data_IF_680219125353
#
_entry.id   IF_680219125353
#
_cell.length_a   1.000
_cell.length_b   1.000
_cell.length_c   1.000
_cell.angle_alpha   90.00
_cell.angle_beta   90.00
_cell.angle_gamma   90.00
#
_symmetry.space_group_name_H-M   'P 1'
#
loop_
_entity.id
_entity.type
_entity.pdbx_description
1 polymer ?
#
# COMPACT_ATOMS: atom_id res chain seq x y z
N UNK A 1 -17.60 -40.40 38.47
CA UNK A 1 -17.20 -39.90 36.73
C UNK A 1 -16.69 -38.34 36.38
N UNK A 2 -15.51 -38.13 36.35
CA UNK A 2 -14.69 -36.67 35.95
C UNK A 2 -14.39 -36.98 34.49
N UNK A 3 -14.98 -36.03 33.60
CA UNK A 3 -14.71 -36.73 32.36
C UNK A 3 -13.18 -35.89 32.32
N UNK A 4 -12.45 -36.28 31.67
CA UNK A 4 -10.95 -35.67 31.64
C UNK A 4 -11.36 -34.82 30.08
N UNK A 5 -10.93 -33.97 29.41
CA UNK A 5 -10.68 -32.54 28.61
C UNK A 5 -9.31 -33.05 28.05
N UNK A 6 -9.59 -33.40 26.89
CA UNK A 6 -8.36 -33.51 26.07
C UNK A 6 -7.96 -32.48 26.02
N UNK A 7 -6.61 -32.08 25.71
CA UNK A 7 -6.30 -30.60 25.47
C UNK A 7 -6.37 -30.63 23.96
N UNK A 8 -6.65 -29.41 23.36
CA UNK A 8 -6.94 -29.02 22.29
C UNK A 8 -5.48 -29.05 21.38
N UNK A 9 -5.31 -29.31 20.19
CA UNK A 9 -3.87 -29.58 19.81
C UNK A 9 -3.33 -27.80 19.72
N UNK A 10 -2.30 -27.59 20.29
CA UNK A 10 -1.33 -26.45 20.13
C UNK A 10 -0.59 -26.26 18.33
N UNK A 11 -1.26 -26.11 17.31
CA UNK A 11 -0.66 -25.55 15.94
C UNK A 11 0.74 -25.46 16.66
N UNK A 12 2.16 -26.20 16.29
CA UNK A 12 3.05 -25.92 16.47
C UNK A 12 3.67 -24.56 15.25
N UNK A 13 4.55 -23.57 16.18
CA UNK A 13 5.41 -22.74 15.74
C UNK A 13 5.70 -22.36 14.18
N UNK A 14 6.31 -23.89 13.83
CA UNK A 14 6.81 -24.50 12.32
C UNK A 14 5.63 -24.56 11.49
N UNK A 15 4.21 -24.37 12.23
CA UNK A 15 3.01 -25.14 11.40
C UNK A 15 2.76 -23.59 10.89
N UNK A 16 2.65 -22.36 11.10
CA UNK A 16 2.26 -21.07 10.90
C UNK A 16 3.86 -19.95 10.47
N UNK A 17 4.52 -20.80 10.47
CA UNK A 17 5.54 -20.02 9.36
C UNK A 17 5.67 -20.54 8.09
N UNK A 18 4.76 -21.59 7.82
CA UNK A 18 4.32 -22.16 6.44
C UNK A 18 3.45 -21.67 5.68
N UNK A 19 2.32 -21.25 6.26
CA UNK A 19 1.21 -20.36 6.20
C UNK A 19 1.01 -19.37 4.80
N UNK A 20 2.52 -18.41 5.34
CA UNK A 20 2.47 -17.17 4.24
C UNK A 20 2.85 -17.06 2.78
N UNK A 21 3.81 -18.54 3.02
CA UNK A 21 4.30 -18.51 1.79
C UNK A 21 3.49 -19.41 0.56
N UNK A 22 2.06 -20.28 1.36
CA UNK A 22 1.42 -21.21 0.73
C UNK A 22 0.01 -19.99 0.22
N UNK A 23 -0.53 -18.66 1.11
CA UNK A 23 -1.20 -18.13 1.15
C UNK A 23 -1.12 -16.87 -0.03
N UNK A 24 0.29 -16.50 0.22
CA UNK A 24 0.27 -15.45 -0.67
C UNK A 24 1.14 -15.40 -2.09
N UNK A 25 1.07 -14.81 -2.66
CA UNK A 25 2.00 -14.77 -4.22
C UNK A 25 2.62 -13.52 -4.63
N UNK A 26 3.59 -13.69 -5.22
CA UNK A 26 3.93 -12.08 -5.72
C UNK A 26 3.77 -12.50 -6.97
N UNK A 27 4.49 -11.30 -7.59
CA UNK A 27 4.33 -10.98 -9.43
C UNK A 27 5.10 -10.36 -10.03
N UNK A 28 5.68 -11.37 -11.42
CA UNK A 28 6.65 -10.85 -12.04
C UNK A 28 6.38 -10.59 -13.35
N UNK A 29 7.17 -9.47 -14.15
CA UNK A 29 7.14 -9.52 -15.43
C UNK A 29 7.72 -10.18 -16.32
N UNK A 30 7.18 -11.54 -17.34
CA UNK A 30 7.42 -12.31 -17.70
C UNK A 30 7.44 -12.47 -19.44
N UNK A 31 7.39 -11.05 -20.09
CA UNK A 31 7.18 -10.80 -21.45
C UNK A 31 7.61 -9.17 -21.59
N UNK A 32 8.51 -9.13 -22.63
CA UNK A 32 9.45 -7.71 -22.40
C UNK A 32 8.35 -7.08 -23.78
N UNK A 33 7.68 -6.03 -23.59
CA UNK A 33 6.95 -4.83 -24.42
C UNK A 33 7.87 -4.11 -24.47
N UNK A 34 8.67 -3.62 -25.43
CA UNK A 34 9.43 -2.10 -25.58
C UNK A 34 8.16 -0.73 -24.91
N UNK A 35 8.54 -0.03 -24.17
CA UNK A 35 7.77 1.29 -24.60
C UNK A 35 8.14 2.16 -24.86
N UNK A 36 6.95 2.62 -25.70
CA UNK A 36 6.70 3.43 -26.98
C UNK A 36 7.45 5.41 -26.31
N UNK A 37 7.41 5.55 -24.73
CA UNK A 37 8.27 6.85 -24.46
C UNK A 37 9.73 6.44 -24.70
N UNK A 38 10.46 5.00 -24.52
CA UNK A 38 11.57 4.57 -23.62
C UNK A 38 11.74 2.99 -24.30
N UNK A 39 12.51 3.04 -25.71
CA UNK A 39 13.01 2.19 -26.35
C UNK A 39 14.11 0.94 -25.38
N UNK A 40 14.36 1.64 -24.51
CA UNK A 40 15.43 0.65 -23.93
C UNK A 40 14.43 0.19 -22.60
N UNK A 41 13.35 0.58 -21.98
CA UNK A 41 12.30 0.33 -21.41
C UNK A 41 11.44 -1.16 -21.57
N UNK A 42 10.99 -2.01 -20.74
CA UNK A 42 9.68 -2.53 -21.18
C UNK A 42 8.50 -1.84 -20.56
N UNK A 43 7.61 -1.92 -20.67
CA UNK A 43 6.41 -1.45 -20.83
C UNK A 43 5.78 -1.62 -18.62
N UNK A 44 6.47 -2.34 -18.29
CA UNK A 44 6.32 -2.99 -16.68
C UNK A 44 7.13 -1.67 -15.82
N UNK A 45 8.30 -1.29 -16.87
CA UNK A 45 9.03 0.02 -16.26
C UNK A 45 10.55 -0.43 -16.23
N UNK A 46 10.83 -1.59 -16.16
CA UNK A 46 12.35 -2.18 -15.79
C UNK A 46 13.10 -1.71 -17.04
N UNK A 47 14.62 -1.58 -17.25
CA UNK A 47 15.41 -1.52 -18.63
C UNK A 47 14.67 -3.26 -18.95
N UNK A 48 15.39 -3.08 -20.28
CA UNK A 48 15.09 -4.57 -21.45
C UNK A 48 16.33 -5.38 -20.50
N UNK A 49 17.29 -4.89 -20.28
CA UNK A 49 18.59 -5.81 -19.76
C UNK A 49 18.30 -6.48 -17.87
N UNK A 50 17.53 -5.98 -17.37
CA UNK A 50 16.79 -6.56 -16.19
C UNK A 50 15.71 -7.40 -16.03
N UNK A 51 15.54 -8.24 -17.27
CA UNK A 51 14.50 -8.88 -17.49
C UNK A 51 15.42 -10.29 -17.94
N UNK A 52 15.91 -11.09 -16.52
CA UNK A 52 16.44 -12.24 -16.58
C UNK A 52 16.12 -13.45 -17.36
N UNK A 53 17.04 -14.10 -18.40
CA UNK A 53 15.99 -15.34 -18.94
C UNK A 53 15.31 -14.65 -19.77
N UNK A 54 14.91 -13.93 -20.56
CA UNK A 54 13.89 -13.56 -21.31
C UNK A 54 13.97 -12.72 -22.90
N UNK A 55 14.17 -13.26 -24.10
CA UNK A 55 14.23 -12.49 -24.94
C UNK A 55 13.47 -11.48 -25.36
N UNK A 56 13.25 -10.15 -25.65
CA UNK A 56 12.49 -9.39 -26.25
C UNK A 56 11.19 -9.88 -27.09
N UNK A 57 10.36 -9.41 -27.13
CA UNK A 57 9.12 -10.27 -28.24
C UNK A 57 9.47 -9.00 -29.51
N UNK A 58 10.23 -9.80 -30.37
CA UNK A 58 11.05 -8.73 -31.42
C UNK A 58 9.43 -8.59 -31.93
N UNK A 59 9.17 -7.33 -32.06
CA UNK A 59 8.29 -6.54 -33.14
C UNK A 59 8.93 -5.37 -33.40
N UNK A 60 10.30 -5.47 -34.55
CA UNK A 60 10.66 -4.58 -35.53
C UNK A 60 11.44 -3.79 -35.16
N UNK A 61 12.66 -4.19 -34.92
CA UNK A 61 13.54 -3.08 -35.04
C UNK A 61 14.68 -3.65 -35.84
N UNK A 62 15.37 -3.48 -37.07
CA UNK A 62 16.37 -4.42 -37.92
C UNK A 62 16.26 -5.49 -38.00
N UNK A 63 15.34 -5.90 -39.60
CA UNK A 63 15.77 -6.76 -40.04
C UNK A 63 16.08 -5.45 -41.73
N UNK A 64 16.98 -5.11 -41.75
CA UNK A 64 16.98 -4.75 -43.25
C UNK A 64 17.73 -6.39 -44.22
N UNK A 65 16.83 -6.55 -45.64
CA UNK A 65 16.81 -7.48 -46.44
C UNK A 65 17.12 -8.73 -45.74
N UNK A 66 15.32 -9.06 -46.03
CA UNK A 66 14.98 -9.95 -47.28
C UNK A 66 13.92 -9.90 -47.15
N UNK A 67 12.95 -9.98 -48.68
CA UNK A 67 11.48 -10.00 -49.72
C UNK A 67 11.30 -11.41 -48.93
N UNK A 68 10.21 -11.58 -48.16
CA UNK A 68 9.28 -12.42 -48.94
C UNK A 68 7.58 -11.73 -48.02
N UNK A 69 6.93 -11.76 -48.93
CA UNK A 69 5.59 -11.50 -49.25
C UNK A 69 4.69 -11.74 -47.80
N UNK A 70 4.13 -11.39 -46.76
CA UNK A 70 3.03 -12.08 -45.91
C UNK A 70 2.51 -10.91 -45.04
N UNK A 71 1.23 -11.02 -45.80
CA UNK A 71 -0.02 -9.94 -45.60
C UNK A 71 0.28 -9.04 -44.29
N UNK A 72 -0.11 -7.84 -44.70
CA UNK A 72 0.49 -6.81 -43.84
C UNK A 72 -1.06 -6.22 -42.87
N UNK A 73 -1.65 -6.91 -42.69
CA UNK A 73 -3.07 -7.01 -41.85
C UNK A 73 -3.40 -7.03 -40.52
N UNK A 74 -2.32 -8.34 -39.81
CA UNK A 74 -2.29 -8.70 -38.38
C UNK A 74 -1.32 -8.32 -37.48
N UNK A 75 -0.39 -7.36 -37.41
CA UNK A 75 0.72 -6.71 -36.57
C UNK A 75 0.23 -5.74 -35.56
N UNK A 76 -0.81 -5.85 -34.76
CA UNK A 76 -1.76 -5.30 -33.78
C UNK A 76 -0.42 -5.33 -32.69
N UNK A 77 0.61 -4.57 -32.57
CA UNK A 77 1.12 -3.98 -31.53
C UNK A 77 0.70 -4.52 -30.15
N UNK A 78 1.18 -5.69 -29.86
CA UNK A 78 0.70 -6.52 -28.66
C UNK A 78 0.59 -4.82 -27.14
N UNK A 79 0.08 -4.78 -26.50
CA UNK A 79 -0.38 -3.70 -25.79
C UNK A 79 -0.44 -4.77 -24.29
N UNK A 80 1.02 -3.96 -23.71
CA UNK A 80 1.17 -4.77 -22.33
C UNK A 80 0.01 -4.62 -21.43
N UNK A 81 -0.04 -5.84 -20.58
CA UNK A 81 -1.29 -5.52 -19.69
C UNK A 81 -0.56 -7.00 -18.62
N UNK A 82 -1.13 -6.57 -17.12
CA UNK A 82 -0.63 -7.17 -15.75
C UNK A 82 -1.00 -8.97 -15.93
N UNK A 83 -2.27 -9.04 -16.56
CA UNK A 83 -2.81 -10.25 -16.72
C UNK A 83 -2.53 -11.27 -17.95
N UNK A 84 -1.79 -10.87 -18.76
CA UNK A 84 -1.00 -11.48 -20.08
C UNK A 84 0.33 -11.44 -19.72
N UNK A 85 1.05 -10.48 -19.23
CA UNK A 85 2.67 -10.22 -19.70
C UNK A 85 3.37 -10.20 -17.90
N UNK A 86 2.84 -10.83 -16.91
CA UNK A 86 3.13 -10.97 -15.60
C UNK A 86 2.76 -12.00 -15.24
N UNK A 87 3.78 -13.10 -14.18
CA UNK A 87 3.35 -14.30 -13.71
C UNK A 87 3.51 -14.10 -12.37
N UNK A 88 2.38 -15.11 -11.55
CA UNK A 88 2.42 -15.29 -10.29
C UNK A 88 3.22 -16.57 -9.90
N UNK A 89 4.27 -16.36 -8.56
CA UNK A 89 5.16 -16.90 -8.19
C UNK A 89 4.83 -16.87 -6.54
N UNK A 90 4.83 -18.00 -5.68
CA UNK A 90 4.69 -17.56 -3.91
C UNK A 90 6.02 -16.91 -3.08
N UNK A 91 5.09 -15.94 -2.68
CA UNK A 91 6.08 -14.77 -1.93
C UNK A 91 7.27 -15.19 -1.53
N UNK A 92 8.40 -14.04 -1.53
CA UNK A 92 9.97 -14.13 -1.32
C UNK A 92 9.68 -13.48 -0.04
N UNK A 93 9.25 -12.23 -0.09
CA UNK A 93 9.37 -11.10 0.55
C UNK A 93 8.85 -10.69 2.21
N UNK A 94 9.14 -11.60 2.86
CA UNK A 94 8.31 -10.85 4.18
C UNK A 94 8.53 -11.39 5.65
N UNK A 95 8.52 -10.72 6.42
CA UNK A 95 9.20 -10.42 7.64
C UNK A 95 9.43 -9.55 8.25
N UNK A 96 10.50 -8.95 8.75
CA UNK A 96 10.32 -7.61 9.58
C UNK A 96 11.72 -6.82 8.96
N UNK A 97 11.22 -5.80 9.00
CA UNK A 97 12.04 -4.62 8.39
C UNK A 97 12.87 -3.77 9.84
N UNK A 98 14.00 -3.91 9.82
CA UNK A 98 14.62 -2.84 10.83
C UNK A 98 15.14 -1.69 10.04
N UNK A 99 14.73 -0.47 10.67
CA UNK A 99 14.72 0.70 9.85
C UNK A 99 16.14 0.86 10.55
N UNK A 100 17.03 1.48 9.43
CA UNK A 100 18.26 2.07 9.51
C UNK A 100 18.34 3.45 9.50
N UNK A 101 19.98 4.65 10.03
CA UNK A 101 19.80 5.66 9.70
C UNK A 101 18.71 6.78 10.38
N UNK A 102 18.39 6.44 11.57
CA UNK A 102 17.37 7.34 12.58
C UNK A 102 18.43 7.00 13.50
N UNK A 103 18.28 8.09 14.95
CA UNK A 103 18.62 8.03 16.16
C UNK A 103 17.62 6.83 17.25
N UNK A 104 17.11 6.44 16.43
CA UNK A 104 16.11 5.07 17.28
C UNK A 104 15.95 3.95 15.77
N UNK A 105 16.03 2.74 16.36
CA UNK A 105 15.80 1.06 15.54
C UNK A 105 14.45 0.84 16.02
N UNK A 106 13.57 1.65 14.15
CA UNK A 106 11.98 1.20 14.93
C UNK A 106 11.93 -0.35 13.59
N UNK A 107 11.28 -1.12 14.35
CA UNK A 107 10.81 -2.69 13.72
C UNK A 107 9.26 -2.22 13.41
N UNK A 108 8.97 -2.99 11.71
CA UNK A 108 7.56 -2.94 11.41
C UNK A 108 7.92 -4.98 10.54
N UNK A 109 6.60 -5.48 10.79
CA UNK A 109 6.44 -6.47 9.84
C UNK A 109 6.48 -5.94 8.44
N UNK A 110 6.16 -6.67 7.48
CA UNK A 110 6.17 -6.81 6.46
C UNK A 110 5.71 -7.92 5.50
N UNK A 111 4.88 -7.73 4.54
CA UNK A 111 4.52 -8.77 3.56
C UNK A 111 4.72 -8.65 2.15
N UNK A 112 5.10 -9.30 1.08
CA UNK A 112 5.19 -8.48 -0.22
C UNK A 112 3.49 -9.60 -1.21
N UNK A 113 2.87 -9.11 -1.39
CA UNK A 113 1.58 -9.58 -2.01
C UNK A 113 1.56 -9.21 -3.42
N UNK A 114 0.50 -10.17 -4.28
CA UNK A 114 0.17 -9.94 -5.44
C UNK A 114 -1.29 -8.98 -5.46
N UNK A 115 -1.17 -7.85 -6.00
CA UNK A 115 -2.43 -6.68 -6.19
C UNK A 115 -3.53 -7.29 -5.74
N UNK A 116 -3.90 -8.47 -6.37
CA UNK A 116 -5.50 -8.87 -6.46
C UNK A 116 -5.66 -10.00 -5.61
N UNK A 117 -4.65 -9.99 -4.64
CA UNK A 117 -5.06 -10.98 -3.15
C UNK A 117 -6.15 -10.66 -2.19
N UNK A 118 -6.96 -11.71 -2.06
CA UNK A 118 -8.08 -11.64 -1.77
C UNK A 118 -7.98 -10.86 -0.10
N UNK A 119 -8.95 -10.02 0.13
CA UNK A 119 -9.15 -9.50 1.49
C UNK A 119 -9.15 -10.35 2.71
N UNK A 120 -9.44 -10.98 2.66
CA UNK A 120 -9.62 -12.07 3.77
C UNK A 120 -8.19 -12.70 4.30
N UNK A 121 -7.94 -13.30 3.12
CA UNK A 121 -6.39 -14.00 3.51
C UNK A 121 -5.40 -12.63 4.40
N UNK A 122 -5.62 -11.08 3.68
CA UNK A 122 -4.73 -9.90 4.29
C UNK A 122 -5.63 -9.75 5.68
N UNK A 123 -6.49 -10.07 5.77
CA UNK A 123 -7.69 -9.57 7.46
C UNK A 123 -6.71 -10.93 8.14
N UNK A 124 -6.64 -12.15 7.85
CA UNK A 124 -6.02 -12.91 8.47
C UNK A 124 -4.58 -12.92 8.66
N UNK A 125 -3.79 -12.77 7.67
CA UNK A 125 -2.42 -11.72 8.28
C UNK A 125 -2.60 -11.04 9.15
N UNK A 126 -3.47 -10.20 8.92
CA UNK A 126 -3.01 -9.02 10.55
C UNK A 126 -3.89 -9.65 11.70
N UNK A 127 -4.96 -10.53 11.78
CA UNK A 127 -5.61 -10.78 13.37
C UNK A 127 -4.89 -11.67 13.81
N UNK A 128 -4.44 -13.10 12.64
CA UNK A 128 -3.62 -14.24 13.46
C UNK A 128 -2.08 -14.36 13.35
N UNK A 129 -1.45 -14.00 12.25
CA UNK A 129 0.16 -14.07 11.78
C UNK A 129 0.62 -12.95 12.59
N UNK A 130 0.23 -11.73 12.46
CA UNK A 130 0.77 -10.60 13.23
C UNK A 130 -0.13 -9.93 14.44
N UNK A 131 -0.98 -11.26 15.15
CA UNK A 131 -1.48 -10.73 16.28
C UNK A 131 -2.35 -9.65 16.68
N UNK A 132 -2.49 -9.02 15.51
CA UNK A 132 -3.50 -7.49 16.12
C UNK A 132 -4.89 -7.70 16.34
N UNK A 133 -5.16 -7.34 17.58
CA UNK A 133 -6.47 -6.83 17.93
C UNK A 133 -6.92 -5.77 16.42
N UNK A 134 -8.45 -6.51 15.76
CA UNK A 134 -9.56 -5.94 15.17
C UNK A 134 -10.03 -4.78 15.74
N UNK A 135 -10.02 -3.30 15.03
CA UNK A 135 -9.53 -2.66 15.54
C UNK A 135 -11.11 -1.72 15.33
N UNK A 136 -11.12 -0.84 16.70
CA UNK A 136 -12.88 -0.28 16.77
C UNK A 136 -13.31 0.93 15.43
N UNK A 137 -11.91 1.36 14.88
CA UNK A 137 -12.29 2.34 14.16
C UNK A 137 -10.91 2.23 12.65
N UNK A 138 -11.34 2.59 11.87
CA UNK A 138 -10.12 2.15 10.72
C UNK A 138 -10.19 4.07 10.13
N UNK A 139 -8.90 4.42 10.01
CA UNK A 139 -8.88 5.43 9.79
C UNK A 139 -8.15 5.67 8.65
N UNK A 140 -8.54 5.91 7.02
CA UNK A 140 -7.91 5.79 6.00
C UNK A 140 -7.48 6.71 5.76
N UNK A 141 -5.96 7.60 5.54
CA UNK A 141 -5.23 8.70 5.28
C UNK A 141 -4.97 8.87 3.82
N UNK A 142 -6.00 9.60 2.78
CA UNK A 142 -5.15 10.48 1.63
C UNK A 142 -5.00 11.58 1.76
N UNK A 143 -4.25 11.88 0.38
CA UNK A 143 -3.45 13.78 0.39
C UNK A 143 -2.74 13.26 -0.99
N UNK A 144 -1.81 14.29 -0.66
CA UNK A 144 -0.67 14.62 -1.85
C UNK A 144 0.07 13.72 -1.76
N UNK A 145 1.03 13.41 -2.82
CA UNK A 145 1.79 11.75 -3.25
C UNK A 145 3.52 12.75 -2.84
N UNK A 146 3.01 14.37 -3.61
CA UNK A 146 4.62 15.20 -3.26
C UNK A 146 4.73 15.71 -2.18
N UNK A 147 5.28 15.80 -1.81
CA UNK A 147 6.07 16.74 -0.50
C UNK A 147 5.54 18.18 -0.63
N UNK A 148 4.91 18.47 0.64
CA UNK A 148 4.44 19.88 0.43
C UNK A 148 4.52 19.99 2.01
N UNK A 149 4.25 21.77 2.37
CA UNK A 149 4.43 22.04 3.46
C UNK A 149 2.92 22.53 4.15
N UNK A 150 2.64 22.48 5.68
CA UNK A 150 1.10 22.56 5.97
C UNK A 150 1.85 23.69 6.45
N UNK A 151 0.93 24.46 6.85
CA UNK A 151 0.86 25.39 8.19
C UNK A 151 1.20 24.94 9.16
N UNK A 152 2.09 25.67 10.18
CA UNK A 152 2.59 25.36 11.81
C UNK A 152 1.23 25.04 12.27
N UNK A 153 0.46 25.71 12.31
CA UNK A 153 -0.61 25.49 13.14
C UNK A 153 -1.96 24.39 12.65
N UNK A 154 -1.56 24.48 11.18
CA UNK A 154 -2.56 23.38 10.89
C UNK A 154 -2.00 22.01 10.88
N UNK A 155 -0.76 21.38 10.54
CA UNK A 155 0.72 20.39 11.18
C UNK A 155 0.27 20.06 12.32
N UNK A 156 0.17 21.19 13.32
CA UNK A 156 -0.09 20.41 14.80
C UNK A 156 -1.57 20.24 15.37
N UNK A 157 -2.74 20.67 14.82
CA UNK A 157 -4.13 20.18 14.75
C UNK A 157 -4.04 18.68 14.13
N UNK A 158 -3.58 18.80 12.95
CA UNK A 158 -3.72 17.34 12.30
C UNK A 158 -3.06 16.63 12.80
N UNK A 159 -1.83 16.61 13.31
CA UNK A 159 -1.00 15.95 13.99
C UNK A 159 -1.41 15.12 15.63
N UNK A 160 -1.73 15.84 16.53
CA UNK A 160 -2.16 16.04 17.40
C UNK A 160 -3.76 15.54 17.46
N UNK A 161 -4.56 15.66 16.61
CA UNK A 161 -6.10 15.13 16.41
C UNK A 161 -5.27 13.92 16.13
N UNK A 162 -5.21 13.12 15.07
CA UNK A 162 -4.79 12.19 14.18
C UNK A 162 -4.59 11.43 15.49
N UNK A 163 -3.45 11.30 16.21
CA UNK A 163 -2.80 10.67 16.69
C UNK A 163 -3.87 10.42 18.34
N UNK A 164 -4.49 11.56 18.68
CA UNK A 164 -5.62 11.10 19.44
C UNK A 164 -7.18 10.43 19.54
N UNK A 165 -7.31 10.45 18.36
CA UNK A 165 -8.70 9.68 17.78
C UNK A 165 -7.91 8.54 17.66
N UNK A 166 -6.60 7.95 16.84
CA UNK A 166 -6.29 6.47 17.15
C UNK A 166 -5.97 6.25 18.98
N UNK A 167 -5.34 6.40 19.22
CA UNK A 167 -4.97 6.58 20.53
C UNK A 167 -6.18 5.97 21.54
N UNK A 168 -7.39 7.33 21.93
CA UNK A 168 -8.10 7.04 22.50
C UNK A 168 -9.69 5.99 21.93
N UNK A 169 -9.61 5.93 20.74
CA UNK A 169 -10.86 4.52 20.17
C UNK A 169 -10.01 2.80 19.76
N UNK A 170 -8.43 3.03 19.50
CA UNK A 170 -7.80 1.82 19.28
C UNK A 170 -8.11 1.58 17.86
N UNK A 171 -8.10 2.85 17.02
CA UNK A 171 -7.96 2.95 15.80
C UNK A 171 -6.90 1.96 15.20
N UNK A 172 -7.13 1.64 13.76
CA UNK A 172 -5.87 1.26 12.73
C UNK A 172 -5.77 2.54 12.15
N UNK A 173 -4.59 2.69 11.45
CA UNK A 173 -4.25 3.55 10.27
C UNK A 173 -3.59 3.40 9.47
N UNK A 174 -4.48 3.46 8.01
CA UNK A 174 -4.34 2.83 6.65
C UNK A 174 -3.65 4.22 5.94
N UNK A 175 -2.25 4.26 5.88
CA UNK A 175 -1.98 5.21 4.46
C UNK A 175 -1.11 4.93 3.33
N UNK A 176 -0.30 5.28 2.36
CA UNK A 176 0.52 4.60 1.19
C UNK A 176 1.53 4.64 1.73
N UNK A 177 2.52 4.26 3.03
CA UNK A 177 3.20 3.95 3.59
C UNK A 177 4.75 4.06 3.29
N UNK A 178 4.79 5.15 1.84
CA UNK A 178 6.02 5.60 1.46
C UNK A 178 5.84 6.90 2.29
N UNK A 179 7.59 7.36 2.49
CA UNK A 179 7.63 8.62 3.02
C UNK A 179 8.16 9.49 1.95
N UNK A 180 7.04 10.20 1.44
CA UNK A 180 6.48 11.17 0.87
C UNK A 180 4.88 11.84 0.91
N UNK A 181 5.42 13.30 0.77
CA UNK A 181 3.37 14.27 0.66
C UNK A 181 2.83 13.73 2.08
N UNK A 182 1.42 13.60 2.31
CA UNK A 182 0.74 13.45 3.46
C UNK A 182 1.18 12.57 4.06
N UNK A 183 1.75 11.18 3.72
CA UNK A 183 2.72 10.30 4.88
C UNK A 183 3.64 10.53 5.28
N UNK A 184 4.57 11.59 5.03
CA UNK A 184 5.37 12.73 5.47
C UNK A 184 4.94 13.09 7.17
N UNK A 185 3.83 13.74 7.07
CA UNK A 185 3.28 14.63 7.92
C UNK A 185 2.61 13.72 9.19
N UNK A 186 1.78 12.34 8.76
CA UNK A 186 1.79 11.27 9.59
C UNK A 186 2.69 10.60 10.46
N UNK A 187 4.06 10.33 9.75
CA UNK A 187 5.01 10.10 10.26
C UNK A 187 5.52 10.88 11.19
N UNK A 188 5.50 12.24 10.87
CA UNK A 188 5.98 13.14 11.81
C UNK A 188 5.08 13.35 13.48
N UNK A 189 4.14 13.02 13.05
CA UNK A 189 3.30 13.16 14.21
C UNK A 189 3.40 11.92 15.09
N UNK A 190 3.65 10.40 14.40
CA UNK A 190 3.73 9.82 15.10
C UNK A 190 5.29 9.61 15.84
N UNK A 191 6.03 10.24 15.23
CA UNK A 191 7.57 10.36 16.01
C UNK A 191 7.38 11.26 17.23
N UNK A 192 6.44 12.42 16.97
CA UNK A 192 6.41 13.31 17.74
C UNK A 192 5.85 12.31 19.40
N UNK A 193 4.83 11.79 19.17
CA UNK A 193 3.50 10.71 19.80
C UNK A 193 4.88 9.72 20.99
N UNK A 194 5.34 9.02 19.59
CA UNK A 194 6.44 8.09 20.00
C UNK A 194 7.88 8.47 21.30
N UNK A 195 7.61 9.51 21.40
CA UNK A 195 8.93 10.46 22.15
C UNK A 195 8.24 10.36 23.63
N UNK A 196 6.81 10.91 23.39
CA UNK A 196 6.19 11.33 24.84
C UNK A 196 5.00 10.29 25.49
N UNK A 197 4.84 9.52 24.85
CA UNK A 197 3.78 8.15 25.09
C UNK A 197 4.43 6.82 25.00
N UNK A 198 4.30 5.48 25.97
CA UNK A 198 4.53 4.59 25.39
C UNK A 198 3.81 3.90 24.67
N UNK A 199 2.28 4.48 24.47
CA UNK A 199 1.16 3.89 23.35
C UNK A 199 1.70 3.40 22.05
N UNK A 200 1.62 2.02 21.65
CA UNK A 200 1.58 2.14 20.26
C UNK A 200 0.27 2.37 19.30
N UNK A 201 0.91 2.75 18.32
CA UNK A 201 -0.19 3.18 17.20
C UNK A 201 -0.27 2.09 16.32
N UNK A 202 -1.07 1.44 16.01
CA UNK A 202 -0.88 0.98 14.92
C UNK A 202 -1.34 1.77 13.23
N UNK A 203 -0.30 1.63 12.50
CA UNK A 203 -0.19 2.24 11.24
C UNK A 203 -0.01 1.39 10.48
N UNK A 204 -0.55 0.80 9.25
CA UNK A 204 -0.24 0.10 8.29
C UNK A 204 -0.35 0.83 7.13
N UNK A 205 0.73 0.60 6.29
CA UNK A 205 1.53 1.11 4.98
C UNK A 205 1.09 0.46 4.12
N UNK A 206 -0.06 0.72 3.30
CA UNK A 206 -0.21 -0.08 1.53
C UNK A 206 0.36 0.20 0.84
N UNK A 207 1.61 -0.03 0.56
CA UNK A 207 2.24 0.67 -1.09
C UNK A 207 2.64 -0.06 -1.90
N UNK A 208 2.52 0.49 -3.25
CA UNK A 208 2.83 -0.70 -4.37
C UNK A 208 4.37 -0.89 -3.79
N UNK A 209 4.81 -2.64 -4.53
CA UNK A 209 6.44 -2.59 -4.21
C UNK A 209 7.10 -2.43 -5.09
N UNK A 210 6.66 -2.13 -6.70
CA UNK A 210 7.53 -1.50 -7.60
C UNK A 210 8.05 -0.01 -7.70
N UNK A 211 7.30 0.80 -6.77
CA UNK A 211 8.20 2.06 -5.72
C UNK A 211 8.86 1.69 -4.70
N UNK A 212 9.11 0.79 -4.06
CA UNK A 212 9.83 0.80 -2.73
C UNK A 212 11.41 1.14 -3.21
N UNK A 213 12.64 2.15 -3.16
CA UNK A 213 13.79 1.94 -2.76
C UNK A 213 14.40 1.07 -1.75
N UNK A 214 15.52 0.31 -2.93
CA UNK A 214 16.08 -0.75 -2.36
C UNK A 214 15.15 -2.10 -1.75
N UNK A 215 14.18 -2.32 -2.89
CA UNK A 215 13.07 -3.52 -2.57
C UNK A 215 13.73 -4.80 -2.49
N UNK A 216 14.63 -5.36 -2.93
CA UNK A 216 15.77 -6.34 -3.15
C UNK A 216 16.23 -6.44 -2.28
N UNK A 217 16.19 -5.96 -0.95
CA UNK A 217 16.80 -5.80 0.24
C UNK A 217 15.98 -6.26 0.83
N UNK A 218 15.06 -6.49 0.72
CA UNK A 218 13.35 -6.68 1.55
C UNK A 218 13.61 -8.63 1.31
N UNK A 219 14.49 -8.90 0.33
CA UNK A 219 13.71 -10.44 -0.42
C UNK A 219 14.31 -11.04 1.14
N UNK A 220 14.08 -12.38 1.53
CA UNK A 220 13.69 -12.81 2.24
C UNK A 220 12.24 -13.43 2.89
N UNK A 221 12.14 -14.67 3.69
CA UNK A 221 11.15 -15.69 4.10
C UNK A 221 11.44 -15.70 5.43
N UNK A 222 10.58 -14.97 6.54
CA UNK A 222 10.73 -14.88 7.50
C UNK A 222 11.84 -14.70 8.24
N UNK A 223 12.32 -13.37 7.85
CA UNK A 223 13.71 -12.85 8.24
C UNK A 223 13.36 -11.22 8.74
N UNK A 224 14.52 -11.37 9.73
CA UNK A 224 15.20 -9.68 9.97
C UNK A 224 16.02 -9.02 8.66
N UNK A 225 15.11 -7.99 8.12
CA UNK A 225 16.16 -7.80 6.79
C UNK A 225 15.95 -5.89 7.23
N UNK A 226 17.71 -5.68 7.27
CA UNK A 226 17.89 -4.11 7.58
C UNK A 226 17.26 -3.35 6.17
N UNK A 227 16.73 -1.97 6.72
CA UNK A 227 16.24 -0.99 5.47
C UNK A 227 16.60 0.19 5.69
N UNK A 228 17.38 0.80 4.97
CA UNK A 228 17.91 2.19 4.68
C UNK A 228 16.43 3.36 4.61
N UNK A 229 16.51 3.84 5.26
CA UNK A 229 16.07 5.30 4.91
C UNK A 229 16.50 6.72 3.89
N UNK A 230 17.39 6.34 3.86
CA UNK A 230 18.02 7.31 2.59
C UNK A 230 17.45 7.34 1.42
N UNK A 231 17.03 8.55 0.83
CA UNK A 231 16.47 8.96 -0.09
C UNK A 231 17.55 9.55 -1.40
N UNK A 232 17.41 8.36 -2.79
CA UNK A 232 18.48 8.44 -3.07
C UNK A 232 18.45 9.52 -4.59
N UNK A 233 18.88 10.88 -4.58
CA UNK A 233 18.45 11.81 -5.43
C UNK A 233 18.35 11.81 -6.68
N UNK A 234 19.05 10.80 -7.48
CA UNK A 234 18.61 10.17 -8.96
C UNK A 234 17.51 9.39 -8.96
N UNK A 235 16.97 8.61 -7.81
CA UNK A 235 16.08 7.39 -7.99
C UNK A 235 14.81 7.94 -8.10
N UNK A 236 13.79 7.45 -8.86
CA UNK A 236 12.86 7.67 -9.01
C UNK A 236 11.54 7.46 -8.36
N UNK A 237 12.08 6.45 -7.16
CA UNK A 237 11.86 5.47 -6.06
C UNK A 237 11.77 6.25 -4.67
N UNK A 238 10.72 5.43 -3.96
CA UNK A 238 10.68 6.06 -2.46
C UNK A 238 10.93 4.92 -1.71
N UNK A 239 11.39 6.00 -0.09
CA UNK A 239 11.95 4.84 1.15
C UNK A 239 10.56 4.50 1.77
N UNK A 240 10.10 3.64 2.34
CA UNK A 240 9.51 3.46 3.03
C UNK A 240 9.49 4.34 4.34
N UNK A 241 8.39 4.60 4.83
CA UNK A 241 7.93 6.12 6.27
C UNK A 241 8.56 4.48 7.54
N UNK A 242 9.72 5.47 8.48
CA UNK A 242 10.11 4.34 9.63
C UNK A 242 8.90 4.63 10.62
N UNK A 243 7.99 5.40 10.74
CA UNK A 243 6.97 5.25 12.06
C UNK A 243 6.02 4.07 11.44
N UNK A 244 5.82 3.80 10.24
CA UNK A 244 4.85 2.81 10.13
C UNK A 244 5.43 1.26 11.13
N UNK A 245 4.35 0.49 11.68
CA UNK A 245 4.56 -0.56 12.12
C UNK A 245 4.11 -1.81 11.48
N UNK A 246 3.47 -1.52 10.38
CA UNK A 246 3.35 -3.04 9.64
C UNK A 246 3.41 -1.93 7.68
N UNK A 247 3.51 -3.13 7.03
CA UNK A 247 3.77 -3.13 6.03
C UNK A 247 3.06 -4.28 4.95
N UNK A 248 1.95 -3.55 3.95
CA UNK A 248 1.38 -4.39 3.09
C UNK A 248 1.53 -4.36 1.34
N UNK A 249 2.73 -4.71 0.26
CA UNK A 249 3.35 -4.35 -0.11
C UNK A 249 2.86 -5.10 -1.59
N UNK A 250 2.28 -4.57 -2.41
CA UNK A 250 1.11 -4.38 -3.39
C UNK A 250 1.90 -4.71 -4.65
N UNK A 251 1.96 -6.05 -4.98
CA UNK A 251 2.89 -6.46 -6.65
C UNK A 251 2.20 -6.48 -7.54
N UNK A 252 1.97 -5.86 -8.32
CA UNK A 252 1.16 -6.28 -10.28
C UNK A 252 2.69 -6.04 -11.15
N UNK A 253 3.39 -6.30 -10.79
CA UNK A 253 5.02 -6.76 -11.61
C UNK A 253 5.45 -5.83 -12.74
N UNK A 254 5.00 -4.16 -12.16
CA UNK A 254 5.61 -3.36 -12.22
C UNK A 254 6.97 -2.62 -11.75
N UNK A 255 7.64 -1.80 -12.22
CA UNK A 255 8.80 -0.75 -11.12
C UNK A 255 8.50 0.88 -11.93
N UNK A 256 8.43 1.56 -10.58
CA UNK A 256 8.46 2.72 -10.37
C UNK A 256 7.37 2.98 -11.07
N UNK A 257 6.10 2.52 -10.98
CA UNK A 257 4.29 3.44 -10.96
C UNK A 257 3.75 2.62 -9.55
N UNK A 258 2.54 3.90 -9.48
CA UNK A 258 1.93 3.36 -8.60
C UNK A 258 0.25 3.04 -9.22
N UNK A 259 -0.57 2.68 -8.40
CA UNK A 259 -1.84 2.16 -8.91
C UNK A 259 -1.56 0.87 -8.00
N UNK A 260 -1.00 -0.10 -8.38
CA UNK A 260 -1.27 -1.66 -7.30
C UNK A 260 -1.92 -2.49 -6.37
N UNK A 261 -1.93 -0.73 -5.31
CA UNK A 261 -2.13 -0.80 -3.78
C UNK A 261 -3.65 -0.46 -3.87
N UNK A 262 -4.32 0.39 -5.14
CA UNK A 262 -5.47 0.82 -4.54
C UNK A 262 -6.69 -0.39 -4.32
N UNK A 263 -6.73 -0.68 -5.19
CA UNK A 263 -7.95 -1.56 -5.66
C UNK A 263 -8.04 -2.66 -4.28
N UNK A 264 -6.94 -3.10 -3.89
CA UNK A 264 -6.65 -3.81 -2.77
C UNK A 264 -6.62 -3.31 -1.42
N UNK A 265 -5.87 -1.85 -1.40
CA UNK A 265 -6.53 -1.26 -0.24
C UNK A 265 -8.13 -1.08 0.23
N UNK A 266 -9.03 -0.50 -0.98
CA UNK A 266 -10.39 -0.25 -0.74
C UNK A 266 -10.95 -1.73 -0.63
N UNK A 267 -10.59 -3.12 -1.13
CA UNK A 267 -11.21 -4.30 -0.72
C UNK A 267 -10.23 -4.77 0.52
N UNK A 268 -9.80 -4.47 1.25
CA UNK A 268 -9.34 -4.73 2.36
C UNK A 268 -10.21 -3.88 3.57
N UNK A 269 -10.48 -2.59 3.39
CA UNK A 269 -10.87 -1.55 4.06
C UNK A 269 -12.45 -1.86 4.18
N UNK A 270 -13.16 -2.49 3.00
CA UNK A 270 -14.26 -3.17 2.85
C UNK A 270 -14.47 -4.00 3.96
N UNK A 271 -13.60 -4.89 3.45
CA UNK A 271 -13.76 -6.39 4.26
C UNK A 271 -13.50 -5.97 5.63
N UNK A 272 -12.77 -5.21 5.81
CA UNK A 272 -12.60 -5.11 7.53
C UNK A 272 -14.01 -4.09 7.90
N UNK A 273 -14.51 -3.12 7.47
CA UNK A 273 -15.57 -2.66 7.77
C UNK A 273 -16.94 -3.67 7.83
N UNK A 274 -16.78 -4.94 7.76
CA UNK A 274 -17.95 -5.78 7.42
C UNK A 274 -17.72 -7.01 8.89
N UNK A 275 -16.04 -6.66 9.54
CA UNK A 275 -16.00 -8.00 10.50
C UNK A 275 -16.58 -6.76 11.81
N UNK A 276 -17.40 -7.87 12.57
CA UNK A 276 -18.15 -7.45 13.69
C UNK A 276 -17.58 -7.06 15.07
N UNK A 277 -17.28 -6.27 15.12
CA UNK A 277 -16.69 -5.83 16.66
C UNK A 277 -17.39 -5.55 17.82
N UNK A 278 -19.17 -5.51 17.64
CA UNK A 278 -19.66 -5.44 18.86
C UNK A 278 -20.97 -6.72 18.30
N UNK A 279 -21.33 -7.90 19.06
CA UNK A 279 -22.13 -8.82 18.77
C UNK A 279 -23.15 -8.62 19.50
N UNK A 280 -23.99 -7.76 20.19
CA UNK A 280 -24.80 -7.74 20.70
C UNK A 280 -25.52 -6.55 19.48
N UNK A 281 -24.42 -5.66 19.18
CA UNK A 281 -25.56 -4.65 18.53
C UNK A 281 -25.20 -4.91 16.44
N UNK A 282 -24.21 -6.06 16.32
CA UNK A 282 -23.97 -6.65 14.99
C UNK A 282 -23.36 -5.38 14.54
N UNK A 283 -22.57 -4.06 14.98
CA UNK A 283 -21.88 -3.41 14.56
C UNK A 283 -20.52 -3.73 13.64
N UNK A 284 -20.70 -3.40 12.40
CA UNK A 284 -19.28 -3.42 11.75
C UNK A 284 -17.80 -2.71 12.51
N UNK A 285 -16.63 -2.77 11.59
CA UNK A 285 -15.87 -1.81 11.61
C UNK A 285 -15.94 -0.79 11.56
N UNK A 286 -16.04 0.80 11.80
CA UNK A 286 -16.75 1.98 11.17
C UNK A 286 -14.94 2.80 10.57
N UNK A 287 -15.34 2.86 9.13
CA UNK A 287 -14.50 3.47 8.32
C UNK A 287 -14.54 4.96 7.99
N UNK A 288 -13.09 5.76 8.37
CA UNK A 288 -13.06 7.06 7.65
C UNK A 288 -11.91 7.29 6.92
N UNK A 289 -12.24 7.99 6.00
CA UNK A 289 -11.58 8.48 4.51
C UNK A 289 -11.24 9.97 5.93
N UNK A 290 -9.54 10.08 5.69
CA UNK A 290 -8.91 11.59 6.01
C UNK A 290 -8.12 12.19 5.04
N UNK A 291 -9.11 13.29 4.04
CA UNK A 291 -8.20 14.48 3.23
C UNK A 291 -7.43 14.69 3.32
N UNK A 292 -5.64 15.38 3.56
CA UNK A 292 -5.04 16.37 3.80
C UNK A 292 -4.43 16.72 1.97
N UNK A 293 -4.39 17.73 1.46
CA UNK A 293 -3.86 18.20 0.42
C UNK A 293 -4.63 17.91 -0.76
N UNK A 294 -3.83 17.11 -1.97
CA UNK A 294 -4.47 16.81 -2.47
C UNK A 294 -4.04 16.80 -4.18
N UNK A 295 -3.87 16.06 -5.36
CA UNK A 295 -3.90 15.96 -6.68
C UNK A 295 -5.29 15.51 -7.09
N UNK A 296 -5.87 15.87 -8.39
CA UNK A 296 -7.20 15.16 -9.38
C UNK A 296 -7.72 14.10 -8.51
N UNK A 297 -6.32 12.91 -8.61
CA UNK A 297 -6.93 11.78 -8.02
C UNK A 297 -7.39 11.42 -6.61
N UNK A 298 -6.86 12.29 -5.47
CA UNK A 298 -7.55 12.55 -4.25
C UNK A 298 -9.24 12.97 -4.44
N UNK A 299 -9.97 13.29 -5.44
CA UNK A 299 -11.33 13.87 -5.60
C UNK A 299 -11.57 12.25 -6.34
N UNK A 300 -10.87 11.61 -7.22
CA UNK A 300 -11.72 10.66 -7.60
C UNK A 300 -12.10 9.68 -6.11
N UNK A 301 -10.75 9.39 -5.48
CA UNK A 301 -10.61 8.30 -4.08
C UNK A 301 -11.79 9.11 -3.23
N UNK A 302 -12.27 10.71 -3.13
CA UNK A 302 -13.28 10.87 -1.87
C UNK A 302 -14.73 10.56 -2.65
N UNK A 303 -15.08 10.50 -3.76
CA UNK A 303 -16.39 10.22 -4.65
C UNK A 303 -16.24 8.68 -4.80
N UNK A 304 -15.29 7.86 -4.90
CA UNK A 304 -15.50 6.19 -4.47
C UNK A 304 -15.76 6.18 -3.07
N UNK A 305 -15.36 6.76 -2.16
CA UNK A 305 -15.83 6.90 -0.73
C UNK A 305 -17.35 6.96 -0.18
N UNK A 306 -17.75 7.92 -1.35
CA UNK A 306 -19.54 8.13 -0.89
C UNK A 306 -20.39 7.98 -2.11
N UNK A 307 -19.90 7.13 -2.80
CA UNK A 307 -20.30 6.14 -3.73
C UNK A 307 -20.55 4.75 -2.98
N UNK A 308 -19.66 4.41 -1.88
CA UNK A 308 -20.23 2.84 -1.12
C UNK A 308 -21.19 3.22 -0.51
N UNK A 309 -21.95 1.83 -0.51
CA UNK A 309 -23.11 1.39 0.47
C UNK A 309 -22.99 0.73 1.67
N UNK A 310 -23.18 1.46 2.81
CA UNK A 310 -23.28 2.53 2.94
C UNK A 310 -22.02 3.45 2.66
N UNK A 311 -22.12 4.88 2.80
CA UNK A 311 -21.07 6.00 2.24
C UNK A 311 -20.23 6.04 3.56
N UNK A 312 -18.91 5.75 2.86
CA UNK A 312 -18.12 6.77 4.03
C UNK A 312 -17.83 7.73 4.32
N UNK A 313 -17.58 8.07 5.59
CA UNK A 313 -17.79 9.35 5.88
C UNK A 313 -16.35 9.79 5.01
N UNK A 314 -16.08 11.06 5.03
CA UNK A 314 -15.06 11.76 4.44
C UNK A 314 -14.39 13.29 5.43
N UNK A 315 -13.73 13.29 6.18
CA UNK A 315 -12.90 14.32 6.61
C UNK A 315 -12.01 15.26 5.96
N UNK A 316 -12.11 16.49 5.80
CA UNK A 316 -11.39 17.13 4.93
C UNK A 316 -10.63 18.24 5.51
N UNK A 317 -9.42 18.50 5.55
CA UNK A 317 -8.34 19.24 5.90
C UNK A 317 -8.08 20.34 5.19
N UNK A 318 -9.60 21.48 5.59
CA UNK A 318 -9.47 22.63 5.48
C UNK A 318 -8.11 23.36 5.13
N UNK A 319 -7.36 24.42 4.77
CA UNK A 319 -6.03 24.76 4.39
C UNK A 319 -5.25 24.31 4.24
N UNK A 320 -5.42 22.92 3.99
CA UNK A 320 -3.85 21.83 3.75
C UNK A 320 -3.61 21.85 2.35
N UNK A 321 -4.09 22.46 1.25
CA UNK A 321 -3.75 23.08 0.07
C UNK A 321 -4.91 22.04 -1.26
N UNK A 322 -4.52 23.02 -2.52
CA UNK A 322 -5.25 21.95 -3.89
C UNK A 322 -6.38 21.29 -3.68
N UNK A 323 -6.47 20.17 -3.64
CA UNK A 323 -7.77 19.39 -3.52
C UNK A 323 -8.49 19.32 -2.38
N UNK A 324 -8.16 19.54 -1.36
CA UNK A 324 -8.94 19.29 0.11
C UNK A 324 -9.36 21.15 -0.07
N UNK A 325 -8.54 22.04 -0.23
CA UNK A 325 -9.32 23.22 -0.21
C UNK A 325 -10.52 23.51 -1.55
N UNK A 326 -10.80 22.16 -2.45
CA UNK A 326 -11.17 22.82 -3.64
C UNK A 326 -12.71 22.00 -3.67
N UNK A 327 -12.64 20.75 -2.37
CA UNK A 327 -13.36 19.82 -1.50
C UNK A 327 -14.62 20.62 -0.72
N UNK A 328 -13.69 21.26 0.16
CA UNK A 328 -13.83 22.19 1.45
C UNK A 328 -14.43 23.82 1.17
N UNK A 329 -14.18 24.11 0.29
CA UNK A 329 -14.89 25.30 -0.39
C UNK A 329 -15.83 24.66 -0.99
N UNK A 330 -16.57 23.34 -2.03
CA UNK A 330 -17.67 23.31 -2.57
C UNK A 330 -18.55 22.80 -1.69
N UNK A 331 -18.41 22.21 -0.15
CA UNK A 331 -18.94 21.97 0.59
C UNK A 331 -19.54 23.27 1.33
N UNK A 332 -18.59 24.01 1.55
CA UNK A 332 -19.22 25.45 2.00
C UNK A 332 -19.96 26.08 1.37
N UNK A 333 -20.05 26.31 0.33
CA UNK A 333 -21.03 26.88 -0.27
C UNK A 333 -21.91 26.05 -1.16
N UNK A 334 -22.06 24.81 -1.05
CA UNK A 334 -22.96 24.20 -1.66
C UNK A 334 -24.85 24.24 -1.16
N UNK A 335 -24.38 24.80 0.19
CA UNK A 335 -26.37 25.13 1.04
C UNK A 335 -26.21 26.52 0.82
N UNK A 336 -25.48 27.49 0.56
CA UNK A 336 -25.71 28.90 0.11
C UNK A 336 -26.69 28.98 -1.34
N UNK A 337 -27.17 28.21 -1.67
CA UNK A 337 -28.27 28.96 -2.94
C UNK A 337 -28.01 28.13 -4.15
N UNK A 338 -27.89 27.34 -4.36
CA UNK A 338 -28.14 26.05 -5.78
C UNK A 338 -29.83 25.39 -5.68
#
# INVERSE_FOLDING_TARGET
>A
LRGLLLPVPRISAQAQKSWIERAFYKRECVHIIPSTKDPHRCCCGRLIGQHVGLTPSISVLQNEKNESRLSRNDIQSEKWSISKHTQLSPTDAFGTIEFQGGGHSNKAMYVRVSFDTKPDLLLHLMTKEWQLELPKLLISVHGGLQNFELQPKLKQVFGKGLIKAAMTTGAWIFTGGVNTGVIRHVGDALKDHASKSRGKICTIGIAPWGIVENQEDLIGRDVVRPYQTMSNPMSKLTVLNSMHSHFILADNGTTGKYGAEVKLRRQLEKHISLQKINTRIGQGVPVVALIVEGGPNVISIVLEYLRDTPPVPVVVCDGSGRASDILAFGHKYSEEGG
#
